data_IF_299058731988
#
_entry.id   IF_299058731988
#
_cell.length_a   1.000
_cell.length_b   1.000
_cell.length_c   1.000
_cell.angle_alpha   90.00
_cell.angle_beta   90.00
_cell.angle_gamma   90.00
#
_symmetry.space_group_name_H-M   'P 1'
#
loop_
_entity.id
_entity.type
_entity.pdbx_description
1 polymer ?
#
# COMPACT_ATOMS: atom_id res chain seq x y z
N UNK A 1 22.96 -0.73 6.25
CA UNK A 1 21.93 -1.02 5.01
C UNK A 1 20.68 -0.65 4.84
N UNK A 2 19.94 0.44 4.29
CA UNK A 2 18.40 0.32 4.06
C UNK A 2 17.86 -0.71 2.97
N UNK A 3 17.06 -1.84 3.58
CA UNK A 3 16.82 -2.79 2.47
C UNK A 3 15.38 -2.29 1.54
N UNK A 4 15.57 -2.96 0.62
CA UNK A 4 14.51 -2.47 -0.54
C UNK A 4 13.39 -3.03 -0.84
N UNK A 5 13.31 -4.16 -0.20
CA UNK A 5 12.07 -5.35 -0.04
C UNK A 5 12.00 -6.49 0.55
N UNK A 6 11.12 -6.44 1.32
CA UNK A 6 10.66 -8.53 1.84
C UNK A 6 9.61 -8.93 0.51
N UNK A 7 9.76 -9.97 0.41
CA UNK A 7 8.87 -10.81 -0.64
C UNK A 7 8.70 -11.95 0.16
N UNK A 8 7.31 -11.93 0.03
CA UNK A 8 6.67 -13.44 0.72
C UNK A 8 6.45 -14.58 -0.21
N UNK A 9 6.85 -15.41 -0.60
CA UNK A 9 6.65 -16.43 -1.25
C UNK A 9 5.38 -17.74 -0.36
N UNK A 10 4.57 -17.89 -1.36
CA UNK A 10 3.06 -18.86 -1.17
C UNK A 10 3.95 -20.45 -1.88
N UNK A 11 3.71 -21.29 -0.53
CA UNK A 11 4.21 -22.65 -0.51
C UNK A 11 4.11 -23.59 -1.39
N UNK A 12 3.22 -23.03 -2.71
CA UNK A 12 2.46 -24.00 -3.46
C UNK A 12 3.43 -24.58 -5.07
N UNK A 13 4.13 -23.27 -5.96
CA UNK A 13 4.73 -23.46 -6.94
C UNK A 13 5.79 -23.49 -6.99
N UNK A 14 6.38 -24.64 -7.69
CA UNK A 14 8.28 -25.20 -7.75
C UNK A 14 9.13 -23.95 -8.29
N UNK A 15 8.30 -23.22 -9.23
CA UNK A 15 9.12 -21.60 -9.56
C UNK A 15 9.21 -20.73 -8.38
N UNK A 16 8.59 -20.38 -7.55
CA UNK A 16 8.73 -19.59 -6.46
C UNK A 16 9.65 -20.30 -5.02
N UNK A 17 10.17 -21.58 -5.12
CA UNK A 17 11.04 -21.89 -4.13
C UNK A 17 12.25 -21.54 -4.44
N UNK A 18 13.07 -22.54 -5.15
CA UNK A 18 14.59 -22.40 -4.69
C UNK A 18 14.98 -21.29 -6.60
N UNK A 19 13.85 -21.85 -7.01
CA UNK A 19 14.40 -20.92 -8.67
C UNK A 19 14.51 -19.17 -8.12
N UNK A 20 13.43 -19.03 -7.59
CA UNK A 20 13.19 -17.63 -6.90
C UNK A 20 14.22 -17.16 -6.35
N UNK A 21 14.81 -17.95 -5.57
CA UNK A 21 15.89 -17.67 -3.91
C UNK A 21 17.26 -17.33 -4.79
N UNK A 22 17.54 -18.55 -5.84
CA UNK A 22 18.41 -17.99 -6.82
C UNK A 22 19.03 -16.92 -7.72
N UNK A 23 17.36 -16.44 -8.52
CA UNK A 23 17.32 -15.64 -8.96
C UNK A 23 17.07 -13.84 -7.77
N UNK A 24 16.72 -13.84 -6.81
CA UNK A 24 17.24 -12.97 -6.00
C UNK A 24 18.42 -12.71 -5.31
N UNK A 25 19.03 -13.57 -5.65
CA UNK A 25 20.80 -13.67 -5.26
C UNK A 25 21.48 -13.00 -6.45
N UNK A 26 21.07 -13.14 -7.45
CA UNK A 26 21.89 -12.43 -8.43
C UNK A 26 22.58 -11.27 -8.05
N UNK A 27 23.53 -10.68 -8.23
CA UNK A 27 24.47 -9.69 -7.96
C UNK A 27 23.93 -8.37 -8.57
N UNK A 28 23.10 -8.48 -9.26
CA UNK A 28 21.96 -7.29 -9.90
C UNK A 28 20.92 -6.63 -8.98
N UNK A 29 20.43 -7.33 -7.99
CA UNK A 29 20.12 -6.98 -6.59
C UNK A 29 20.69 -6.58 -5.68
N UNK A 30 22.38 -6.48 -6.08
CA UNK A 30 22.81 -5.70 -4.42
C UNK A 30 22.69 -6.33 -2.85
N UNK A 31 21.81 -6.96 -2.66
CA UNK A 31 21.58 -7.62 -1.94
C UNK A 31 20.25 -6.99 -0.85
N UNK A 32 19.39 -6.24 -1.77
CA UNK A 32 18.35 -5.45 -1.39
C UNK A 32 17.22 -5.92 -1.35
N UNK A 33 17.03 -7.23 -2.11
CA UNK A 33 15.87 -8.31 -1.97
C UNK A 33 16.28 -9.07 -0.80
N UNK A 34 14.79 -9.48 -0.36
CA UNK A 34 14.82 -10.35 0.55
C UNK A 34 13.67 -11.10 0.47
N UNK A 35 13.97 -12.65 0.85
CA UNK A 35 12.69 -13.91 0.54
C UNK A 35 12.55 -13.90 2.20
N UNK A 36 11.02 -14.31 2.62
CA UNK A 36 10.81 -14.38 3.75
C UNK A 36 9.71 -15.67 3.63
N UNK A 37 9.69 -16.74 4.33
CA UNK A 37 8.97 -17.86 3.71
C UNK A 37 8.28 -17.94 5.10
N UNK A 38 7.14 -17.82 5.29
CA UNK A 38 6.05 -18.36 6.37
C UNK A 38 6.15 -19.93 6.50
N UNK A 39 6.03 -20.02 7.79
CA UNK A 39 6.05 -21.82 8.10
C UNK A 39 4.51 -22.56 7.48
N UNK A 40 3.82 -21.54 7.42
CA UNK A 40 2.48 -22.21 6.96
C UNK A 40 1.56 -20.78 6.50
N UNK A 41 0.09 -21.48 5.96
CA UNK A 41 -0.42 -20.28 5.19
C UNK A 41 -1.29 -19.33 6.29
N UNK A 42 -0.59 -17.78 6.82
CA UNK A 42 -1.13 -16.88 7.03
C UNK A 42 -1.91 -15.94 6.77
N UNK A 43 -2.37 -15.98 5.46
CA UNK A 43 -3.30 -14.94 4.76
C UNK A 43 -2.31 -13.84 4.41
N UNK A 44 -3.09 -12.75 3.77
CA UNK A 44 -2.20 -11.54 3.40
C UNK A 44 -2.27 -10.72 4.34
N UNK A 45 -3.46 -10.64 5.73
CA UNK A 45 -3.14 -9.77 6.98
C UNK A 45 -1.76 -10.16 7.11
N UNK A 46 -1.76 -11.12 8.16
CA UNK A 46 -0.85 -11.65 8.96
C UNK A 46 0.57 -11.26 8.49
N UNK A 47 0.60 -11.97 6.76
CA UNK A 47 1.73 -12.31 6.36
C UNK A 47 2.40 -10.43 6.09
N UNK A 48 1.74 -9.42 6.20
CA UNK A 48 1.90 -8.00 5.65
C UNK A 48 2.28 -7.91 7.45
N UNK A 49 1.75 -7.95 8.45
CA UNK A 49 2.03 -8.13 9.90
C UNK A 49 3.58 -8.70 10.05
N UNK A 50 4.23 -9.69 9.75
CA UNK A 50 5.06 -10.39 9.67
C UNK A 50 6.30 -9.89 8.94
N UNK A 51 6.07 -8.92 7.57
CA UNK A 51 6.84 -8.44 6.80
C UNK A 51 7.13 -6.98 7.83
N UNK A 52 5.68 -6.42 8.13
CA UNK A 52 6.31 -5.04 8.50
C UNK A 52 7.21 -5.27 9.95
N UNK A 53 7.42 -6.76 10.25
CA UNK A 53 8.14 -6.99 11.74
C UNK A 53 10.01 -7.54 11.02
N UNK A 54 10.26 -8.09 9.85
CA UNK A 54 11.47 -7.70 9.44
C UNK A 54 11.88 -6.83 8.89
N UNK A 55 11.21 -6.01 8.50
CA UNK A 55 11.59 -4.69 7.87
C UNK A 55 12.12 -3.86 8.90
N UNK A 56 13.34 -3.04 8.10
CA UNK A 56 14.19 -1.86 9.02
C UNK A 56 14.13 -0.37 7.86
N UNK A 57 13.04 -0.47 7.31
CA UNK A 57 13.15 0.89 6.41
C UNK A 57 12.41 1.96 7.10
N UNK A 58 12.54 3.36 7.77
CA UNK A 58 11.78 4.36 8.69
C UNK A 58 10.49 4.51 7.91
N UNK A 59 10.02 3.90 6.82
CA UNK A 59 8.61 3.97 5.91
C UNK A 59 8.45 2.34 5.48
N UNK A 60 7.48 1.89 5.82
CA UNK A 60 6.64 0.71 4.92
C UNK A 60 6.08 1.38 4.03
N UNK A 61 6.30 0.46 2.83
CA UNK A 61 5.47 0.55 1.57
C UNK A 61 4.98 -1.04 0.98
N UNK A 62 3.66 -0.81 1.69
CA UNK A 62 3.49 -2.23 0.49
C UNK A 62 2.26 -2.25 -0.70
N UNK A 63 2.94 -2.88 -1.67
CA UNK A 63 2.84 -3.43 -3.43
C UNK A 63 1.78 -4.81 -3.27
N UNK A 64 1.21 -4.69 -4.00
CA UNK A 64 0.95 -5.92 -4.47
C UNK A 64 1.92 -6.89 -5.30
N UNK A 65 2.05 -7.97 -5.30
CA UNK A 65 2.99 -9.08 -6.37
C UNK A 65 2.76 -9.04 -7.61
N UNK A 66 1.95 -7.88 -8.55
CA UNK A 66 1.49 -7.46 -9.65
C UNK A 66 1.08 -6.32 -9.93
N UNK A 67 1.99 -4.81 -9.17
CA UNK A 67 1.58 -3.98 -9.49
C UNK A 67 3.16 -3.53 -10.47
N UNK A 68 3.11 -2.42 -10.66
CA UNK A 68 4.34 -1.55 -12.24
C UNK A 68 4.11 -0.22 -11.64
N UNK A 69 5.23 -0.02 -11.00
CA UNK A 69 5.22 1.50 -10.36
C UNK A 69 5.14 2.31 -11.32
N UNK A 70 4.71 3.36 -11.74
CA UNK A 70 5.08 4.91 -12.30
C UNK A 70 5.82 5.82 -12.64
N UNK A 71 6.74 6.35 -13.63
CA UNK A 71 7.59 7.46 -13.14
C UNK A 71 7.41 8.15 -12.19
N UNK A 72 8.47 8.58 -11.20
CA UNK A 72 8.01 9.61 -10.05
C UNK A 72 7.34 8.97 -9.28
N UNK A 73 7.47 7.85 -8.71
CA UNK A 73 5.93 7.21 -8.00
C UNK A 73 6.67 7.38 -6.28
N UNK A 74 7.77 7.15 -6.44
CA UNK A 74 8.16 6.86 -5.03
C UNK A 74 8.11 8.54 -3.99
N UNK A 75 8.78 9.59 -4.60
CA UNK A 75 9.20 10.88 -3.55
C UNK A 75 7.52 11.50 -3.32
N UNK A 76 6.64 11.64 -4.22
CA UNK A 76 5.09 12.07 -3.89
C UNK A 76 4.71 11.28 -2.55
N UNK A 77 5.03 9.75 -2.73
CA UNK A 77 4.30 8.91 -1.27
C UNK A 77 4.99 9.30 -0.41
N UNK A 78 6.03 9.62 -0.32
CA UNK A 78 7.19 9.97 1.02
C UNK A 78 7.16 11.15 1.84
N UNK A 79 6.97 12.16 0.71
CA UNK A 79 7.13 13.43 1.20
C UNK A 79 5.86 13.75 1.84
N UNK A 80 4.87 13.58 1.94
CA UNK A 80 3.58 13.98 2.76
C UNK A 80 4.01 12.82 4.24
N UNK A 81 4.93 11.76 4.45
CA UNK A 81 4.67 10.78 5.56
C UNK A 81 6.45 11.70 6.08
N UNK A 82 7.16 12.20 5.32
CA UNK A 82 8.37 13.23 5.95
C UNK A 82 7.62 14.50 6.74
N UNK A 83 6.44 15.11 6.28
CA UNK A 83 6.32 16.39 6.85
C UNK A 83 4.95 16.14 7.83
N UNK A 84 4.41 14.62 7.84
CA UNK A 84 3.78 14.22 9.03
C UNK A 84 3.92 13.06 9.09
N UNK A 85 4.94 12.43 9.94
CA UNK A 85 5.04 10.87 10.66
C UNK A 85 3.98 9.85 10.22
N UNK A 86 2.86 10.57 11.17
CA UNK A 86 1.55 9.81 11.04
C UNK A 86 0.48 9.73 9.78
N UNK A 87 0.70 10.03 8.93
CA UNK A 87 0.40 10.58 7.69
C UNK A 87 0.26 9.01 6.92
N UNK A 88 -0.69 8.20 6.50
CA UNK A 88 -0.88 7.15 5.49
C UNK A 88 -1.51 7.61 4.02
N UNK A 89 -0.28 6.84 2.77
CA UNK A 89 0.02 8.13 1.73
C UNK A 89 -0.71 6.47 0.83
N UNK A 90 -1.47 6.90 -0.06
CA UNK A 90 -2.29 5.58 -1.22
C UNK A 90 -1.87 6.50 -2.21
N UNK A 91 -1.19 5.42 -3.67
CA UNK A 91 -0.65 5.93 -4.39
C UNK A 91 -2.47 5.89 -5.55
N UNK A 92 -2.40 6.90 -6.54
CA UNK A 92 -3.73 6.82 -7.19
C UNK A 92 -2.90 5.04 -8.13
N UNK A 93 -4.18 4.28 -7.76
CA UNK A 93 -4.13 2.95 -8.75
C UNK A 93 -4.57 3.15 -9.78
N UNK A 94 -4.05 2.38 -10.78
CA UNK A 94 -4.36 3.01 -12.67
C UNK A 94 -4.62 0.83 -12.48
N UNK A 95 -5.12 0.51 -13.91
CA UNK A 95 -5.44 -0.52 -14.14
C UNK A 95 -4.85 -1.57 -15.36
N UNK A 96 -3.75 -2.65 -15.36
CA UNK A 96 -3.19 -3.26 -16.04
C UNK A 96 -4.19 -4.25 -16.40
N UNK A 97 -4.23 -4.12 -18.16
CA UNK A 97 -5.53 -5.00 -18.40
C UNK A 97 -4.57 -6.48 -18.42
N UNK A 98 -5.82 -7.09 -18.14
CA UNK A 98 -5.84 -8.62 -17.95
C UNK A 98 -4.81 -9.44 -19.06
N UNK A 99 -5.26 -8.88 -20.06
CA UNK A 99 -5.49 -9.68 -21.78
C UNK A 99 -4.19 -9.28 -22.07
N UNK A 100 -4.14 -7.60 -22.25
CA UNK A 100 -3.43 -6.78 -23.34
C UNK A 100 -1.79 -5.82 -22.32
N UNK A 101 -2.10 -6.07 -21.27
CA UNK A 101 -1.30 -5.40 -20.01
C UNK A 101 -1.15 -3.86 -20.66
N UNK A 102 -2.37 -3.65 -21.25
CA UNK A 102 -2.69 -2.24 -21.69
C UNK A 102 -2.75 -1.01 -20.14
N UNK A 103 -2.43 -0.21 -20.19
CA UNK A 103 -2.25 0.81 -18.94
C UNK A 103 -3.94 1.90 -18.91
N UNK A 104 -4.36 1.68 -18.20
CA UNK A 104 -6.06 2.42 -18.33
C UNK A 104 -6.12 2.88 -16.57
N UNK A 105 -6.26 4.70 -16.61
CA UNK A 105 -6.92 4.57 -15.24
C UNK A 105 -8.23 4.12 -14.98
N UNK A 106 -8.68 4.14 -13.79
CA UNK A 106 -9.12 3.23 -12.97
C UNK A 106 -10.50 4.54 -13.03
N UNK A 107 -11.69 3.74 -13.60
CA UNK A 107 -13.18 4.37 -13.69
C UNK A 107 -13.09 5.51 -15.00
N UNK A 108 -13.65 6.42 -14.80
CA UNK A 108 -13.41 7.98 -15.62
C UNK A 108 -12.33 8.13 -15.78
N UNK A 109 -10.96 8.05 -14.88
CA UNK A 109 -10.19 8.92 -15.01
C UNK A 109 -10.02 10.12 -13.80
N UNK A 110 -10.99 10.23 -13.48
CA UNK A 110 -11.82 11.62 -12.52
C UNK A 110 -11.02 11.46 -10.95
N UNK A 111 -10.70 12.21 -10.32
CA UNK A 111 -10.27 12.03 -9.15
C UNK A 111 -11.07 11.27 -8.04
N UNK A 112 -11.20 10.38 -7.41
CA UNK A 112 -12.20 9.98 -6.77
C UNK A 112 -11.34 9.45 -4.97
N UNK A 113 -12.24 9.24 -4.28
CA UNK A 113 -11.89 9.09 -2.84
C UNK A 113 -12.75 7.64 -2.17
N UNK A 114 -11.99 6.98 -1.61
CA UNK A 114 -12.30 5.90 -1.13
C UNK A 114 -13.47 5.80 0.18
N UNK A 115 -14.14 4.89 0.13
CA UNK A 115 -14.67 4.64 1.16
C UNK A 115 -16.17 3.23 0.98
N UNK A 116 -16.60 3.20 1.96
CA UNK A 116 -17.89 2.28 2.06
C UNK A 116 -19.36 2.29 2.34
N UNK A 117 -20.01 1.16 1.98
CA UNK A 117 -21.59 1.39 2.18
C UNK A 117 -21.95 0.45 3.51
N UNK A 118 -22.88 0.63 4.28
CA UNK A 118 -23.63 -0.04 5.46
C UNK A 118 -23.12 -1.63 5.86
N UNK A 119 -22.48 -2.10 4.64
CA UNK A 119 -22.29 -3.62 4.63
C UNK A 119 -20.95 -3.51 4.68
N UNK A 120 -20.10 -2.85 4.37
CA UNK A 120 -18.57 -2.96 4.33
C UNK A 120 -17.81 -2.78 3.34
N UNK A 121 -18.57 -2.66 2.08
CA UNK A 121 -17.88 -3.23 0.87
C UNK A 121 -17.73 -1.66 0.31
N UNK A 122 -16.28 -1.91 0.00
CA UNK A 122 -15.56 -1.25 -0.58
C UNK A 122 -16.29 -0.01 -1.89
N UNK A 123 -15.83 0.98 -1.92
CA UNK A 123 -16.39 2.37 -3.27
C UNK A 123 -15.89 3.32 -3.54
N UNK A 124 -15.93 3.66 -4.48
CA UNK A 124 -15.55 4.97 -4.87
C UNK A 124 -16.25 5.76 -4.98
N UNK A 125 -15.71 7.26 -4.35
CA UNK A 125 -16.63 8.46 -4.41
C UNK A 125 -15.89 9.30 -5.40
N UNK A 126 -16.92 10.10 -5.96
CA UNK A 126 -15.98 11.31 -6.65
C UNK A 126 -15.76 12.66 -5.47
N UNK A 127 -14.41 13.15 -5.73
CA UNK A 127 -13.77 14.10 -4.85
C UNK A 127 -14.72 15.01 -4.85
N UNK A 128 -15.60 15.24 -3.12
CA UNK A 128 -15.76 16.66 -3.49
C UNK A 128 -15.65 18.03 -3.39
N UNK A 129 -16.11 19.09 -3.84
CA UNK A 129 -15.65 20.41 -4.17
C UNK A 129 -15.12 21.30 -3.35
N UNK A 130 -15.27 20.80 -1.88
CA UNK A 130 -14.58 21.40 -0.76
C UNK A 130 -12.91 20.73 -0.61
N UNK A 131 -12.66 19.31 -1.00
CA UNK A 131 -11.75 19.14 -1.15
C UNK A 131 -10.81 19.59 -1.87
N UNK A 132 -11.11 19.65 -3.68
CA UNK A 132 -11.10 20.47 -4.58
C UNK A 132 -10.57 21.80 -4.07
N UNK A 133 -11.47 23.03 -3.29
CA UNK A 133 -11.29 23.87 -2.67
C UNK A 133 -9.76 24.54 -2.09
N UNK A 134 -10.00 22.91 -1.08
CA UNK A 134 -8.84 23.38 0.00
C UNK A 134 -7.26 22.90 -0.91
N UNK A 135 -7.02 22.55 -1.95
CA UNK A 135 -5.77 22.20 -2.42
C UNK A 135 -5.42 23.04 -3.66
N UNK A 136 -4.02 23.94 -3.38
CA UNK A 136 -3.70 25.36 -3.82
C UNK A 136 -3.08 24.51 -5.78
N UNK A 137 -2.85 23.19 -5.76
CA UNK A 137 -2.55 22.67 -6.89
C UNK A 137 -3.02 21.15 -7.11
N UNK A 138 -3.45 20.94 -8.73
CA UNK A 138 -4.01 19.65 -8.73
C UNK A 138 -3.48 18.73 -8.64
N UNK A 139 -2.34 18.53 -8.36
CA UNK A 139 -0.98 17.54 -8.10
C UNK A 139 -1.00 17.61 -6.72
N UNK A 140 -1.63 18.25 -5.43
CA UNK A 140 -1.51 17.92 -3.99
C UNK A 140 -2.32 16.67 -3.20
N UNK A 141 -1.68 15.97 -2.72
CA UNK A 141 -2.41 15.04 -2.30
C UNK A 141 -3.78 15.53 -1.57
N UNK A 142 -4.86 14.73 -1.19
CA UNK A 142 -6.42 14.87 -1.02
C UNK A 142 -6.57 13.94 -0.13
N UNK A 143 -7.32 13.80 0.98
CA UNK A 143 -8.12 13.28 2.08
C UNK A 143 -9.07 12.33 1.53
N UNK A 144 -8.86 10.94 2.25
CA UNK A 144 -9.66 9.96 1.52
C UNK A 144 -10.46 9.07 3.22
N UNK A 145 -11.17 9.04 3.36
CA UNK A 145 -12.46 8.36 4.35
C UNK A 145 -11.42 6.94 4.86
N UNK A 146 -11.38 6.26 3.68
CA UNK A 146 -10.49 4.74 3.33
C UNK A 146 -10.00 4.75 2.67
N UNK A 147 -8.80 3.69 3.04
CA UNK A 147 -8.06 3.27 2.00
C UNK A 147 -8.28 2.14 1.46
N UNK A 148 -7.90 1.63 0.02
CA UNK A 148 -8.36 0.33 -0.55
C UNK A 148 -7.36 -0.67 0.43
N UNK A 149 -6.21 -0.83 0.18
CA UNK A 149 -5.25 -1.24 1.41
C UNK A 149 -4.54 -2.03 0.33
N UNK A 150 -4.22 -2.28 -0.67
CA UNK A 150 -3.53 -2.98 -1.34
C UNK A 150 -2.10 -2.25 -1.35
N UNK A 151 -2.09 -1.16 -1.98
CA UNK A 151 -1.08 -0.24 -1.91
C UNK A 151 -0.94 0.96 -1.25
N UNK A 152 0.07 1.30 -0.43
CA UNK A 152 -0.09 2.03 0.42
C UNK A 152 1.46 2.53 1.32
N UNK A 153 1.68 3.42 1.48
CA UNK A 153 3.01 4.11 2.55
C UNK A 153 2.54 4.65 3.74
N UNK A 154 3.33 4.12 4.85
CA UNK A 154 3.46 5.08 6.05
C UNK A 154 4.39 4.94 7.02
N UNK A 155 4.87 5.48 7.91
CA UNK A 155 6.17 5.08 9.20
C UNK A 155 5.35 3.72 9.63
N UNK A 156 7.19 3.13 9.71
CA UNK A 156 7.24 1.99 10.56
C UNK A 156 6.77 2.28 11.85
N UNK A 157 6.93 3.00 12.58
CA UNK A 157 6.95 3.44 13.98
C UNK A 157 5.19 3.59 14.06
N UNK A 158 4.91 4.42 13.50
CA UNK A 158 3.16 4.72 13.05
C UNK A 158 2.39 3.39 13.24
N UNK A 159 2.92 2.73 11.99
CA UNK A 159 2.04 1.73 12.02
C UNK A 159 1.99 0.19 13.37
N UNK A 160 3.08 0.43 13.92
CA UNK A 160 3.44 0.02 15.14
C UNK A 160 2.75 0.44 16.22
N UNK A 161 2.91 1.74 16.45
CA UNK A 161 1.87 2.32 17.93
C UNK A 161 0.27 2.68 17.38
N UNK A 162 0.00 2.15 16.05
CA UNK A 162 -1.51 1.62 15.82
C UNK A 162 -1.76 0.12 16.55
N UNK A 163 -0.85 -0.33 17.05
CA UNK A 163 -0.90 -1.91 17.08
C UNK A 163 -0.96 -2.59 15.67
N UNK A 164 -0.40 -2.08 14.69
CA UNK A 164 -0.25 -3.09 13.56
C UNK A 164 -1.44 -3.37 13.01
N UNK A 165 -2.16 -4.37 12.19
CA UNK A 165 -3.35 -4.65 11.71
C UNK A 165 -4.06 -5.71 12.70
N UNK A 166 -5.53 -5.75 13.48
CA UNK A 166 -5.85 -6.88 14.32
C UNK A 166 -5.66 -8.37 13.75
N UNK A 167 -4.73 -8.92 14.63
CA UNK A 167 -4.16 -10.09 14.90
C UNK A 167 -5.53 -11.19 14.44
N UNK A 168 -6.54 -11.23 14.96
CA UNK A 168 -7.87 -11.33 14.98
C UNK A 168 -8.84 -11.26 13.49
N UNK A 169 -8.19 -10.66 12.87
CA UNK A 169 -8.32 -10.88 11.58
C UNK A 169 -7.68 -11.79 10.74
N UNK A 170 -8.34 -12.30 9.75
CA UNK A 170 -8.17 -14.12 8.81
C UNK A 170 -8.17 -13.69 7.50
N UNK A 171 -6.62 -14.14 6.79
CA UNK A 171 -7.01 -14.34 5.83
C UNK A 171 -6.72 -12.83 4.76
N UNK A 172 -8.02 -12.39 4.51
CA UNK A 172 -8.43 -11.38 3.71
C UNK A 172 -9.64 -10.81 3.70
N UNK A 173 -9.80 -9.03 4.16
CA UNK A 173 -10.98 -8.41 4.23
C UNK A 173 -11.45 -7.50 5.03
N UNK A 174 -11.57 -6.28 5.29
CA UNK A 174 -11.50 -5.82 6.54
C UNK A 174 -10.75 -4.94 7.12
N UNK A 175 -9.39 -5.31 6.67
CA UNK A 175 -7.89 -4.80 6.81
C UNK A 175 -8.11 -3.74 6.73
N UNK A 176 -7.94 -2.95 5.63
CA UNK A 176 -8.36 -1.79 5.02
C UNK A 176 -9.03 -0.73 5.87
N UNK A 177 -10.49 -1.30 5.96
CA UNK A 177 -10.75 -0.26 6.57
C UNK A 177 -10.65 -0.02 8.47
N UNK A 178 -10.43 -1.65 9.04
CA UNK A 178 -9.71 -1.10 10.44
C UNK A 178 -8.51 -0.42 10.37
N UNK A 179 -7.73 -0.42 9.74
CA UNK A 179 -6.49 0.47 9.88
C UNK A 179 -6.89 2.20 9.41
N UNK A 180 -7.72 2.42 8.92
CA UNK A 180 -8.61 3.80 7.77
C UNK A 180 -8.82 4.08 9.09
N UNK A 181 -9.77 3.43 10.17
CA UNK A 181 -10.67 4.20 11.22
C UNK A 181 -10.04 3.63 12.39
N UNK A 182 -8.42 2.91 12.46
CA UNK A 182 -7.20 3.25 13.55
C UNK A 182 -6.79 4.49 13.42
N UNK A 183 -6.92 5.23 12.23
CA UNK A 183 -5.85 6.49 11.82
C UNK A 183 -7.49 7.66 12.11
N UNK A 184 -7.53 8.39 13.24
CA UNK A 184 -8.65 9.07 13.55
C UNK A 184 -8.66 10.00 12.72
N UNK A 185 -8.32 11.18 11.50
CA UNK A 185 -8.65 12.43 11.24
C UNK A 185 -7.44 12.94 12.16
N UNK A 186 -7.53 14.60 11.81
CA UNK A 186 -6.32 15.69 11.75
C UNK A 186 -5.91 14.83 13.03
N UNK A 187 -4.96 15.38 12.96
CA UNK A 187 -4.10 15.76 12.29
C UNK A 187 -2.84 14.43 11.05
N UNK A 188 -3.84 13.64 11.06
CA UNK A 188 -3.65 12.14 10.71
C UNK A 188 -4.23 11.60 9.67
N UNK A 189 -4.24 12.43 8.74
CA UNK A 189 -5.45 11.81 7.09
C UNK A 189 -4.54 10.85 6.75
N UNK A 190 -5.30 9.64 6.06
CA UNK A 190 -5.23 9.16 5.05
C UNK A 190 -5.25 9.92 3.84
N UNK A 191 -3.96 10.08 3.19
CA UNK A 191 -3.47 10.73 1.70
C UNK A 191 -3.95 9.98 0.24
N UNK A 192 -4.74 10.23 -0.42
CA UNK A 192 -4.53 9.69 -2.02
C UNK A 192 -3.75 10.71 -2.81
N UNK A 193 -2.68 10.54 -3.45
CA UNK A 193 -2.32 11.15 -4.23
C UNK A 193 -3.17 11.21 -5.60
N UNK A 194 -3.06 12.57 -6.17
CA UNK A 194 -3.21 12.85 -7.29
C UNK A 194 -2.54 12.57 -8.85
N UNK A 195 -2.81 12.64 -9.78
CA UNK A 195 -2.68 12.45 -10.77
C UNK A 195 -1.28 13.63 -11.16
N UNK A 196 -0.21 13.67 -11.25
CA UNK A 196 0.67 14.48 -12.04
C UNK A 196 0.74 15.31 -13.22
#
# INVERSE_FOLDING_TARGET
>A
MKHLGIVFAVLGYGHLQQPLEDYIREPKFLGKVLLHRNAKREGLIRTRIIGAQHATGEVLLWLDAHCEPGYNWLPPLLAPIAANRTTAVCPLVDVIGNMDFGLHPQGSGALSRGGFDWSLFWKHFPLPDFEKKRRLHETEPYSSPAMAGGLFAMSREFFFELGAYDEGLEIWGGENFELSFKNPVPPHPVKDLSSA
#
